data_IF_322176795434
#
_entry.id   IF_322176795434
#
_cell.length_a   1.000
_cell.length_b   1.000
_cell.length_c   1.000
_cell.angle_alpha   90.00
_cell.angle_beta   90.00
_cell.angle_gamma   90.00
#
_symmetry.space_group_name_H-M   'P 1'
#
loop_
_entity.id
_entity.type
_entity.pdbx_description
1 polymer ?
#
# COMPACT_ATOMS: atom_id res chain seq x y z
N UNK A 1 0.78 14.16 -5.63
CA UNK A 1 0.83 14.71 -4.54
C UNK A 1 -0.79 15.17 -3.98
N UNK A 2 -1.32 15.89 -4.76
CA UNK A 2 -2.61 16.20 -4.60
C UNK A 2 -3.81 15.28 -4.24
N UNK A 3 -3.49 13.88 -4.81
CA UNK A 3 -4.59 12.82 -5.12
C UNK A 3 -4.67 12.48 -3.68
N UNK A 4 -3.49 12.27 -2.43
CA UNK A 4 -3.59 11.95 -0.87
C UNK A 4 -3.81 12.73 0.19
N UNK A 5 -3.53 14.31 -0.41
CA UNK A 5 -4.59 15.15 0.40
C UNK A 5 -6.17 14.67 1.10
N UNK A 6 -6.29 14.43 -0.17
CA UNK A 6 -8.07 14.16 -0.44
C UNK A 6 -8.45 12.70 0.34
N UNK A 7 -7.72 11.77 0.10
CA UNK A 7 -8.03 10.90 1.10
C UNK A 7 -7.55 10.81 2.61
N UNK A 8 -6.93 11.88 3.12
CA UNK A 8 -7.44 12.03 4.68
C UNK A 8 -8.74 13.13 4.75
N UNK A 9 -8.40 14.11 4.26
CA UNK A 9 -9.99 14.71 4.07
C UNK A 9 -11.11 13.77 3.81
N UNK A 10 -11.11 12.80 2.88
CA UNK A 10 -12.49 11.63 2.92
C UNK A 10 -12.18 10.77 4.16
N UNK A 11 -11.32 10.47 5.04
CA UNK A 11 -11.11 9.77 6.29
C UNK A 11 -12.07 10.77 7.26
N UNK A 12 -11.59 11.85 7.22
CA UNK A 12 -11.89 13.40 7.91
C UNK A 12 -13.38 13.24 7.79
N UNK A 13 -14.09 13.88 6.75
CA UNK A 13 -15.26 14.19 6.28
C UNK A 13 -16.29 12.56 6.67
N UNK A 14 -15.61 11.13 6.15
CA UNK A 14 -16.56 10.14 6.72
C UNK A 14 -16.66 9.84 8.40
N UNK A 15 -15.75 10.47 9.05
CA UNK A 15 -15.70 10.74 10.20
C UNK A 15 -16.66 11.32 10.86
N UNK A 16 -17.42 12.54 10.30
CA UNK A 16 -17.64 13.11 10.28
C UNK A 16 -19.30 13.11 10.19
N UNK A 17 -19.84 12.11 8.91
CA UNK A 17 -20.85 12.26 8.46
C UNK A 17 -21.75 10.39 8.97
N UNK A 18 -20.84 9.83 9.77
CA UNK A 18 -21.50 8.53 10.32
C UNK A 18 -22.47 8.64 10.93
N UNK A 19 -23.84 8.37 11.33
CA UNK A 19 -24.89 8.50 12.14
C UNK A 19 -24.04 7.87 13.79
N UNK A 20 -23.11 6.83 13.67
CA UNK A 20 -22.14 5.95 14.64
C UNK A 20 -20.98 6.36 14.81
N UNK A 21 -20.78 7.45 15.61
CA UNK A 21 -19.40 8.52 16.16
C UNK A 21 -18.38 7.23 15.88
N UNK A 22 -17.84 6.81 14.88
CA UNK A 22 -16.59 5.70 15.08
C UNK A 22 -16.00 5.71 13.32
N UNK A 23 -14.58 5.77 13.67
CA UNK A 23 -14.09 4.40 12.29
C UNK A 23 -14.32 3.22 12.28
N UNK A 24 -14.71 2.71 11.00
CA UNK A 24 -14.90 1.50 10.61
C UNK A 24 -14.24 0.90 9.30
N UNK A 25 -14.45 -0.40 9.26
CA UNK A 25 -13.84 -0.62 7.68
C UNK A 25 -14.25 -0.32 6.63
N UNK A 26 -15.86 0.36 6.95
CA UNK A 26 -16.59 0.30 5.74
C UNK A 26 -16.16 1.65 5.49
N UNK A 27 -15.88 2.66 5.89
CA UNK A 27 -15.77 3.89 6.35
C UNK A 27 -14.10 4.03 5.26
N UNK A 28 -13.24 3.60 5.76
CA UNK A 28 -12.06 3.42 4.78
C UNK A 28 -12.27 2.64 3.66
N UNK A 29 -13.10 1.90 3.69
CA UNK A 29 -13.34 1.08 1.98
C UNK A 29 -14.01 2.44 1.17
N UNK A 30 -14.89 2.97 1.48
CA UNK A 30 -15.69 4.41 0.85
C UNK A 30 -14.40 5.15 0.64
N UNK A 31 -13.31 5.56 1.42
CA UNK A 31 -12.12 6.57 1.31
C UNK A 31 -11.59 6.17 0.09
N UNK A 32 -11.19 4.84 0.25
CA UNK A 32 -10.42 4.57 -0.91
C UNK A 32 -10.72 4.41 -2.61
N UNK A 33 -12.40 4.17 -2.72
CA UNK A 33 -13.20 4.33 -3.51
C UNK A 33 -13.27 5.83 -4.06
N UNK A 34 -13.66 7.18 -3.23
CA UNK A 34 -13.60 8.28 -3.35
C UNK A 34 -11.89 8.50 -3.90
N UNK A 35 -11.16 8.57 -3.41
CA UNK A 35 -10.09 8.71 -4.07
C UNK A 35 -9.86 8.30 -5.28
N UNK A 36 -10.11 7.14 -5.84
CA UNK A 36 -9.86 6.02 -6.62
C UNK A 36 -10.91 7.19 -7.85
N UNK A 37 -12.07 7.21 -7.86
CA UNK A 37 -13.22 7.70 -8.67
C UNK A 37 -12.86 9.50 -8.47
N UNK A 38 -12.54 10.03 -7.67
CA UNK A 38 -11.58 11.49 -8.11
C UNK A 38 -10.43 11.54 -8.83
N UNK A 39 -9.42 10.37 -8.79
CA UNK A 39 -8.45 10.09 -9.75
C UNK A 39 -8.73 10.15 -11.10
N UNK A 40 -9.64 8.86 -11.47
CA UNK A 40 -10.44 8.44 -12.78
C UNK A 40 -11.13 9.92 -13.16
N UNK A 41 -11.78 10.36 -12.64
CA UNK A 41 -12.21 12.51 -12.74
C UNK A 41 -11.36 12.75 -13.27
N UNK A 42 -10.27 13.26 -12.44
CA UNK A 42 -8.56 13.93 -13.07
C UNK A 42 -8.07 13.29 -14.19
N UNK A 43 -7.98 11.68 -14.61
CA UNK A 43 -7.78 11.30 -15.25
C UNK A 43 -8.41 11.53 -17.02
N UNK A 44 -9.97 11.96 -16.67
CA UNK A 44 -10.96 12.04 -17.74
C UNK A 44 -10.88 13.51 -18.21
N UNK A 45 -10.64 14.37 -17.34
CA UNK A 45 -10.13 15.89 -17.68
C UNK A 45 -8.96 16.08 -18.46
N UNK A 46 -8.31 15.97 -17.51
CA UNK A 46 -6.78 15.84 -18.41
C UNK A 46 -6.63 14.60 -20.04
N UNK A 47 -7.31 13.76 -19.58
CA UNK A 47 -7.06 12.55 -21.30
C UNK A 47 -6.74 13.47 -22.33
N UNK A 48 -6.91 14.35 -22.78
CA UNK A 48 -6.37 15.30 -24.25
C UNK A 48 -5.24 15.87 -23.94
N UNK A 49 -4.93 16.23 -23.01
CA UNK A 49 -3.66 17.01 -22.74
C UNK A 49 -2.63 16.48 -22.03
N UNK A 50 -2.92 15.35 -21.28
CA UNK A 50 -2.08 14.53 -20.35
C UNK A 50 -2.61 13.20 -20.43
N UNK A 51 -2.70 12.44 -21.53
CA UNK A 51 -3.25 11.10 -21.10
C UNK A 51 -2.15 10.58 -20.48
N UNK A 52 -0.87 10.17 -20.42
CA UNK A 52 -0.21 9.79 -19.58
C UNK A 52 -0.42 9.17 -17.97
N UNK A 53 -1.30 10.33 -17.52
CA UNK A 53 -1.74 10.37 -16.29
C UNK A 53 -2.46 9.07 -15.75
N UNK A 54 -3.33 8.66 -17.16
CA UNK A 54 -3.88 6.90 -16.83
C UNK A 54 -3.01 6.20 -16.61
N UNK A 55 -1.46 6.17 -16.71
CA UNK A 55 -1.01 4.90 -16.64
C UNK A 55 -0.11 5.28 -14.96
N UNK A 56 -0.72 6.33 -14.10
CA UNK A 56 0.11 6.40 -13.29
C UNK A 56 -1.03 6.20 -12.10
N UNK A 57 -0.11 5.36 -11.36
CA UNK A 57 -0.65 4.10 -10.11
C UNK A 57 0.25 4.14 -8.96
N UNK A 58 -0.57 4.07 -7.77
CA UNK A 58 0.16 3.38 -6.80
C UNK A 58 -0.43 2.34 -5.85
N UNK A 59 0.13 1.82 -5.24
CA UNK A 59 0.18 0.78 -4.06
C UNK A 59 -0.35 1.89 -2.68
N UNK A 60 -1.38 1.33 -2.36
CA UNK A 60 -2.03 2.30 -1.22
C UNK A 60 -1.81 1.23 -0.23
N UNK A 61 -0.81 1.30 1.08
CA UNK A 61 -1.08 0.80 2.69
C UNK A 61 -1.33 1.77 3.66
N UNK A 62 -2.45 1.35 4.60
CA UNK A 62 -3.34 2.65 5.62
C UNK A 62 -3.06 1.91 6.73
N UNK A 63 -2.56 2.48 7.96
CA UNK A 63 -2.64 1.73 9.15
C UNK A 63 -3.31 3.06 9.59
N UNK A 64 -4.31 2.77 10.76
CA UNK A 64 -5.13 3.73 11.66
C UNK A 64 -5.41 3.22 12.90
N UNK A 65 -4.99 3.72 14.16
CA UNK A 65 -5.51 3.51 15.04
C UNK A 65 -6.43 4.49 15.58
N UNK A 66 -7.56 3.67 16.47
CA UNK A 66 -8.68 4.54 17.18
C UNK A 66 -9.20 3.48 18.12
N UNK A 67 -9.29 4.39 19.49
CA UNK A 67 -9.69 3.80 20.65
C UNK A 67 -9.58 2.24 20.97
N UNK A 68 -8.17 1.69 20.74
CA UNK A 68 -7.70 0.67 21.49
C UNK A 68 -7.54 -0.16 20.16
N UNK A 69 -7.89 0.18 18.62
CA UNK A 69 -8.25 -1.05 17.35
C UNK A 69 -7.11 -0.22 16.31
N UNK A 70 -6.50 -1.04 16.16
CA UNK A 70 -5.76 -0.92 14.67
C UNK A 70 -6.69 -1.34 13.40
N UNK A 71 -6.60 -0.61 12.83
CA UNK A 71 -7.16 -0.80 11.15
C UNK A 71 -6.01 -1.01 10.69
N UNK A 72 -6.17 -1.87 9.43
CA UNK A 72 -5.06 -2.01 8.08
C UNK A 72 -5.98 -2.18 7.08
N UNK A 73 -5.46 -1.72 6.02
CA UNK A 73 -6.24 -1.16 4.62
C UNK A 73 -4.88 -1.67 3.61
N UNK A 74 -5.00 -2.41 3.00
CA UNK A 74 -3.66 -2.78 1.47
C UNK A 74 -4.64 -2.84 0.38
N UNK A 75 -3.43 -1.87 -0.88
CA UNK A 75 -4.39 -2.30 -1.90
C UNK A 75 -3.05 -2.20 -2.81
N UNK A 76 -2.28 -3.49 -3.05
CA UNK A 76 -1.22 -3.73 -3.72
C UNK A 76 -0.17 -4.37 -2.41
N UNK A 77 0.86 -4.60 -3.04
CA UNK A 77 1.56 -5.54 -2.00
C UNK A 77 3.20 -4.99 -1.26
N UNK A 78 2.75 -3.30 -0.46
CA UNK A 78 3.58 -3.00 0.58
C UNK A 78 3.00 -3.84 1.68
N UNK A 79 2.97 -4.35 2.96
CA UNK A 79 3.35 -4.85 3.83
C UNK A 79 3.70 -4.66 5.57
N UNK A 80 2.57 -4.62 6.34
CA UNK A 80 2.76 -4.24 7.79
C UNK A 80 3.35 -5.53 8.21
N UNK A 81 4.03 -5.36 9.35
CA UNK A 81 4.40 -6.61 10.20
C UNK A 81 4.43 -6.18 11.38
N UNK A 82 3.95 -6.64 12.55
CA UNK A 82 3.78 -6.40 13.92
C UNK A 82 4.83 -6.96 14.90
N UNK A 83 5.52 -6.28 15.23
CA UNK A 83 6.34 -7.19 16.34
C UNK A 83 5.39 -7.60 18.02
N UNK A 84 5.47 -8.45 18.33
CA UNK A 84 5.01 -8.79 19.50
C UNK A 84 5.92 -9.57 20.05
N UNK A 85 5.75 -9.29 21.45
CA UNK A 85 6.59 -9.71 22.68
C UNK A 85 6.04 -11.22 23.23
N UNK A 86 6.66 -12.47 22.91
CA UNK A 86 6.26 -13.77 23.39
C UNK A 86 6.59 -14.07 24.53
N UNK A 87 5.88 -13.37 25.52
CA UNK A 87 6.04 -13.55 26.96
C UNK A 87 7.10 -14.77 27.46
N UNK A 88 6.55 -16.11 26.94
CA UNK A 88 7.04 -16.92 27.36
C UNK A 88 8.41 -17.39 27.33
N UNK A 89 8.76 -16.67 25.92
CA UNK A 89 10.24 -17.10 25.64
C UNK A 89 11.11 -15.60 25.26
N UNK A 90 10.15 -14.40 26.13
CA UNK A 90 11.20 -13.37 25.66
C UNK A 90 11.52 -12.77 24.66
N UNK A 91 11.06 -13.64 23.18
CA UNK A 91 11.87 -13.17 22.32
C UNK A 91 10.51 -11.91 21.57
N UNK A 92 10.47 -11.31 20.87
CA UNK A 92 9.47 -10.48 19.69
C UNK A 92 9.19 -11.27 18.08
N UNK A 93 8.46 -11.63 18.40
CA UNK A 93 7.74 -12.46 17.52
C UNK A 93 7.44 -11.45 16.01
N UNK A 94 7.62 -11.77 14.76
CA UNK A 94 6.93 -10.81 13.84
C UNK A 94 5.75 -11.57 13.46
N UNK A 95 4.58 -10.98 13.35
CA UNK A 95 2.87 -11.19 12.80
C UNK A 95 3.13 -10.31 11.60
N UNK A 96 2.77 -10.80 10.55
CA UNK A 96 2.34 -9.90 9.60
C UNK A 96 0.50 -10.05 9.43
N UNK A 97 0.26 -8.40 9.47
CA UNK A 97 -1.11 -7.89 9.54
C UNK A 97 -1.63 -7.42 8.09
N UNK A 98 -0.76 -7.52 7.09
CA UNK A 98 -1.99 -7.06 5.54
C UNK A 98 -1.86 -8.49 4.63
N UNK A 99 -2.45 -8.35 4.22
CA UNK A 99 -2.52 -9.49 2.72
C UNK A 99 -2.18 -8.86 1.36
N UNK A 100 -1.19 -9.28 0.92
CA UNK A 100 -0.54 -8.91 -0.41
C UNK A 100 -1.15 -9.00 -1.46
N UNK A 101 -1.32 -8.04 -2.20
CA UNK A 101 -1.88 -8.24 -3.82
C UNK A 101 -0.87 -8.33 -5.09
N UNK A 102 0.09 -9.19 -4.41
CA UNK A 102 1.14 -9.47 -5.41
C UNK A 102 0.88 -10.91 -6.52
N UNK A 103 1.10 -10.66 -7.96
CA UNK A 103 0.51 -11.79 -8.99
C UNK A 103 1.86 -12.78 -8.67
N UNK A 104 2.93 -12.41 -8.01
CA UNK A 104 3.30 -13.60 -7.59
C UNK A 104 3.26 -14.68 -6.42
N UNK A 105 2.33 -14.52 -6.00
CA UNK A 105 1.45 -15.11 -4.97
C UNK A 105 0.91 -15.79 -5.88
N UNK A 106 0.40 -17.29 -5.21
CA UNK A 106 -0.94 -17.89 -5.91
C UNK A 106 -1.59 -18.10 -5.83
N UNK A 107 -1.78 -17.61 -4.89
CA UNK A 107 -3.82 -16.97 -4.23
C UNK A 107 -4.57 -16.02 -5.27
N UNK A 108 -3.45 -14.56 -4.78
CA UNK A 108 -4.05 -13.76 -6.05
C UNK A 108 -3.93 -13.89 -7.49
N UNK A 109 -3.13 -15.25 -7.81
CA UNK A 109 -3.18 -15.71 -9.31
C UNK A 109 -4.54 -16.32 -9.67
N UNK A 110 -5.00 -17.20 -8.30
CA UNK A 110 -6.29 -17.98 -8.70
C UNK A 110 -7.50 -17.35 -8.14
N UNK A 111 -7.47 -16.03 -7.37
CA UNK A 111 -8.11 -14.76 -7.48
C UNK A 111 -8.79 -14.02 -8.81
N UNK A 112 -7.55 -13.71 -9.54
CA UNK A 112 -7.07 -12.50 -10.72
C UNK A 112 -8.07 -14.01 -11.71
N UNK A 113 -7.96 -15.14 -11.43
CA UNK A 113 -8.28 -16.22 -12.86
C UNK A 113 -9.91 -16.62 -12.42
N UNK A 114 -10.28 -16.27 -11.12
CA UNK A 114 -11.81 -16.83 -10.75
C UNK A 114 -12.55 -15.43 -10.72
N UNK A 115 -12.00 -14.46 -11.34
CA UNK A 115 -12.51 -13.26 -11.64
C UNK A 115 -12.85 -12.59 -12.99
N UNK A 116 -11.94 -13.07 -13.66
CA UNK A 116 -11.83 -13.29 -15.08
C UNK A 116 -11.82 -14.48 -15.95
N UNK A 117 -12.75 -15.84 -15.67
CA UNK A 117 -12.14 -16.80 -16.07
C UNK A 117 -11.92 -17.09 -17.93
N UNK A 118 -12.63 -16.22 -18.61
CA UNK A 118 -12.90 -15.79 -19.70
C UNK A 118 -11.89 -15.74 -20.52
N UNK A 119 -10.38 -14.56 -19.93
CA UNK A 119 -8.94 -14.22 -19.96
C UNK A 119 -7.84 -15.28 -19.75
N UNK A 120 -7.44 -16.09 -20.25
CA UNK A 120 -6.76 -17.11 -20.23
C UNK A 120 -5.06 -16.23 -19.99
N UNK A 121 -5.07 -15.03 -20.69
CA UNK A 121 -4.11 -14.02 -20.35
C UNK A 121 -4.35 -12.91 -19.10
N UNK A 122 -5.03 -13.03 -17.98
CA UNK A 122 -5.31 -12.19 -17.06
C UNK A 122 -3.66 -12.24 -16.36
N UNK A 123 -3.22 -13.55 -16.18
CA UNK A 123 -1.94 -13.21 -15.89
C UNK A 123 -0.85 -14.19 -16.60
N UNK A 124 0.50 -13.99 -16.48
CA UNK A 124 1.68 -13.93 -17.31
C UNK A 124 2.91 -14.06 -16.63
N UNK A 125 3.57 -15.37 -17.09
CA UNK A 125 4.91 -15.00 -16.61
C UNK A 125 5.74 -14.45 -17.27
N UNK A 126 6.29 -13.31 -17.46
CA UNK A 126 6.76 -12.69 -18.29
C UNK A 126 8.71 -12.02 -17.61
N UNK A 127 9.52 -12.56 -18.56
CA UNK A 127 11.34 -12.28 -17.63
C UNK A 127 11.05 -12.76 -15.62
N UNK A 128 10.84 -14.01 -15.87
CA UNK A 128 10.40 -14.62 -14.78
C UNK A 128 9.78 -13.92 -13.73
N UNK A 129 9.17 -12.84 -14.19
CA UNK A 129 8.23 -12.41 -12.95
C UNK A 129 6.58 -12.38 -13.64
N UNK A 130 5.87 -13.19 -12.99
CA UNK A 130 4.26 -12.99 -12.65
C UNK A 130 3.98 -11.38 -13.27
N UNK A 131 3.14 -11.07 -14.00
CA UNK A 131 2.37 -10.04 -14.40
C UNK A 131 1.11 -9.99 -14.71
N UNK A 132 0.07 -8.97 -14.13
CA UNK A 132 -1.40 -9.00 -14.67
C UNK A 132 -0.81 -8.19 -16.38
N UNK A 133 -1.89 -9.18 -17.03
CA UNK A 133 -1.82 -8.75 -18.62
C UNK A 133 -0.57 -8.64 -18.91
N UNK A 134 0.64 -8.93 -18.29
CA UNK A 134 2.29 -8.96 -18.87
C UNK A 134 2.74 -7.32 -18.65
N UNK A 135 2.21 -6.54 -18.00
CA UNK A 135 2.17 -5.19 -17.47
C UNK A 135 2.87 -4.84 -16.22
N UNK A 136 2.10 -5.34 -15.27
CA UNK A 136 1.76 -4.92 -13.58
C UNK A 136 2.33 -5.79 -12.58
N UNK A 137 2.74 -6.03 -11.65
CA UNK A 137 2.77 -6.93 -10.75
C UNK A 137 1.41 -7.46 -9.47
N UNK A 138 1.16 -6.17 -9.71
CA UNK A 138 -0.13 -5.51 -8.43
C UNK A 138 -0.98 -5.72 -8.99
N UNK A 139 -2.37 -6.23 -8.00
CA UNK A 139 -3.72 -6.59 -8.66
C UNK A 139 -4.39 -6.27 -8.11
N UNK A 140 -4.44 -5.14 -7.49
CA UNK A 140 -4.67 -3.76 -6.71
C UNK A 140 -4.05 -2.45 -6.80
N UNK A 141 -4.65 -1.50 -6.79
CA UNK A 141 -3.98 -0.43 -6.46
C UNK A 141 -4.99 1.00 -6.82
N UNK A 142 -4.70 1.96 -6.17
CA UNK A 142 -5.03 3.32 -6.80
C UNK A 142 -4.57 4.06 -7.71
N UNK A 143 -5.42 4.19 -8.84
CA UNK A 143 -5.25 4.40 -10.33
C UNK A 143 -4.85 3.72 -11.61
N UNK A 144 -3.76 3.59 -11.81
CA UNK A 144 -3.72 2.59 -13.20
C UNK A 144 -5.02 2.37 -14.09
N UNK A 145 -5.95 4.06 -14.21
CA UNK A 145 -7.45 3.82 -14.90
C UNK A 145 -7.07 3.22 -16.53
N UNK A 146 -5.83 2.79 -16.86
CA UNK A 146 -5.88 2.16 -18.07
C UNK A 146 -5.83 0.78 -18.03
N UNK A 147 -5.91 0.02 -16.88
CA UNK A 147 -6.61 -1.47 -16.72
C UNK A 147 -7.87 -1.19 -15.94
N UNK A 148 -8.49 0.00 -15.94
CA UNK A 148 -9.36 -0.06 -14.82
C UNK A 148 -11.05 0.55 -16.14
N UNK A 149 -10.16 1.33 -16.82
CA UNK A 149 -11.70 1.72 -17.83
C UNK A 149 -11.05 1.65 -19.01
N UNK A 150 -11.86 1.08 -20.15
CA UNK A 150 -11.01 0.84 -21.50
C UNK A 150 -11.12 1.78 -22.04
N UNK A 151 -11.65 2.94 -22.08
CA UNK A 151 -11.49 4.17 -22.42
C UNK A 151 -10.49 5.03 -22.32
N UNK A 152 -9.90 4.44 -21.14
CA UNK A 152 -8.14 4.72 -21.56
C UNK A 152 -7.19 3.96 -21.68
N UNK A 153 -7.35 2.87 -22.25
CA UNK A 153 -6.52 1.79 -23.14
C UNK A 153 -6.43 1.97 -23.89
N UNK A 154 -6.25 3.08 -24.79
CA UNK A 154 -6.68 3.78 -26.37
C UNK A 154 -5.04 4.54 -26.36
N UNK A 155 -5.29 4.92 -28.12
CA UNK A 155 -4.53 6.50 -28.39
C UNK A 155 -5.40 7.41 -27.58
N UNK A 156 -4.62 8.96 -27.15
CA UNK A 156 -2.67 8.96 -27.23
C UNK A 156 -2.31 8.29 -26.13
N UNK A 157 -2.74 6.94 -25.26
CA UNK A 157 -1.54 6.51 -24.52
C UNK A 157 -0.94 5.77 -25.31
N UNK A 158 0.72 5.66 -24.66
CA UNK A 158 1.63 5.06 -24.96
C UNK A 158 1.70 3.40 -25.00
N UNK A 159 1.75 3.30 -26.44
CA UNK A 159 1.70 1.62 -26.82
C UNK A 159 2.36 0.61 -25.58
N UNK A 160 2.79 0.95 -25.30
CA UNK A 160 3.73 0.12 -23.68
C UNK A 160 2.89 0.06 -22.51
N UNK A 161 1.33 0.98 -23.14
CA UNK A 161 0.51 0.53 -21.59
C UNK A 161 -0.48 0.39 -22.21
N UNK A 162 -0.65 -0.30 -23.66
CA UNK A 162 -1.95 -0.67 -23.78
C UNK A 162 -1.80 -1.98 -24.10
N UNK A 163 -2.92 -2.34 -24.06
CA UNK A 163 -3.75 -4.24 -24.17
C UNK A 163 -4.01 -4.09 -25.75
N UNK A 164 -3.59 -5.35 -26.19
CA UNK A 164 -3.68 -5.51 -28.35
C UNK A 164 -5.46 -6.00 -27.86
N UNK A 165 -5.53 -6.65 -26.91
CA UNK A 165 -7.34 -6.91 -26.73
C UNK A 165 -8.20 -6.01 -25.50
N UNK A 166 -9.20 -5.22 -25.93
CA UNK A 166 -10.50 -4.80 -25.67
C UNK A 166 -10.82 -5.61 -24.07
N UNK A 167 -11.10 -5.17 -22.74
CA UNK A 167 -11.76 -5.44 -21.69
C UNK A 167 -12.61 -4.94 -21.64
N UNK A 168 -14.02 -5.68 -20.45
CA UNK A 168 -15.15 -4.79 -20.24
C UNK A 168 -15.29 -4.86 -18.98
N UNK A 169 -14.29 -5.46 -18.22
CA UNK A 169 -14.16 -5.72 -16.36
C UNK A 169 -13.20 -4.57 -16.27
N UNK A 170 -13.17 -4.12 -15.23
CA UNK A 170 -11.68 -4.03 -14.56
C UNK A 170 -10.87 -5.05 -14.48
N UNK A 171 -9.37 -4.91 -14.78
CA UNK A 171 -8.28 -5.86 -14.68
C UNK A 171 -7.48 -5.69 -13.12
N UNK A 172 -7.35 -4.13 -12.81
CA UNK A 172 -7.40 -4.01 -11.50
C UNK A 172 -8.33 -3.27 -10.49
N UNK A 173 -8.20 -3.61 -9.01
CA UNK A 173 -9.02 -3.76 -8.08
C UNK A 173 -8.56 -2.19 -7.52
N UNK A 174 -9.68 -0.88 -6.87
CA UNK A 174 -8.94 -0.30 -5.65
C UNK A 174 -9.46 -0.42 -4.71
N UNK A 175 -10.33 -0.90 -4.11
CA UNK A 175 -10.59 -1.75 -3.00
C UNK A 175 -9.71 -2.58 -2.49
N UNK A 176 -9.41 -1.85 -0.94
CA UNK A 176 -8.45 -2.28 0.03
C UNK A 176 -8.80 -3.78 0.38
N UNK A 177 -8.00 -4.54 0.96
CA UNK A 177 -7.92 -5.80 1.87
C UNK A 177 -8.32 -4.87 3.36
N UNK A 178 -9.07 -5.05 4.33
CA UNK A 178 -9.09 -4.61 5.30
C UNK A 178 -9.11 -5.08 6.63
N UNK A 179 -7.98 -5.09 7.21
CA UNK A 179 -7.76 -5.80 8.88
C UNK A 179 -7.87 -4.84 9.95
N UNK A 180 -8.88 -5.80 10.60
CA UNK A 180 -9.07 -5.02 12.29
C UNK A 180 -8.86 -5.48 13.29
N UNK A 181 -8.23 -5.22 14.46
CA UNK A 181 -7.30 -6.08 15.42
C UNK A 181 -7.53 -5.26 16.36
N UNK A 182 -7.59 -5.60 17.93
CA UNK A 182 -7.12 -5.16 18.98
C UNK A 182 -5.82 -5.02 18.94
N UNK A 183 -5.38 -3.96 19.65
CA UNK A 183 -3.84 -4.13 20.10
C UNK A 183 -3.85 -4.20 21.76
N UNK A 184 -2.92 -4.89 22.26
CA UNK A 184 -2.76 -5.64 23.21
C UNK A 184 -0.74 -4.49 23.71
N UNK A 185 -1.17 -4.83 25.28
CA UNK A 185 0.70 -4.37 25.62
C UNK A 185 1.87 -5.28 25.18
N UNK A 186 1.70 -6.21 24.64
CA UNK A 186 2.85 -7.18 24.01
C UNK A 186 3.07 -6.42 22.54
N UNK A 187 2.32 -5.94 22.02
CA UNK A 187 2.65 -5.39 20.52
C UNK A 187 3.68 -4.34 20.91
N UNK A 188 4.80 -4.43 20.37
CA UNK A 188 6.32 -3.58 20.39
C UNK A 188 5.96 -2.16 19.76
N UNK A 189 5.97 -2.88 18.54
CA UNK A 189 5.95 -1.68 17.35
C UNK A 189 5.04 -2.56 16.18
N UNK A 190 4.61 -1.48 15.04
CA UNK A 190 4.44 -1.99 14.23
C UNK A 190 5.44 -1.38 12.79
N UNK A 191 6.02 -2.39 11.73
CA UNK A 191 6.72 -1.76 10.60
C UNK A 191 5.72 -1.78 9.52
N UNK A 192 5.79 -0.36 8.87
CA UNK A 192 5.20 -0.59 7.30
C UNK A 192 6.02 -0.09 6.67
N UNK A 193 5.86 -0.94 5.47
CA UNK A 193 7.37 -0.95 4.45
C UNK A 193 6.37 -1.17 2.92
N UNK A 194 7.06 -0.96 1.83
CA UNK A 194 6.82 -0.88 0.38
C UNK A 194 8.21 -2.28 0.25
N UNK A 195 7.18 -2.64 -0.65
CA UNK A 195 8.28 -4.37 -1.21
C UNK A 195 9.38 -3.95 -1.23
N UNK A 196 9.82 -2.64 -1.52
CA UNK A 196 11.31 -2.68 -1.57
C UNK A 196 12.21 -2.98 -0.66
N UNK A 197 11.66 -2.79 0.88
CA UNK A 197 12.06 -3.29 2.09
C UNK A 197 11.93 -5.06 1.62
N UNK A 198 10.33 -5.79 1.78
CA UNK A 198 10.46 -7.12 1.97
C UNK A 198 10.67 -7.70 0.87
N UNK A 199 11.09 -7.61 0.00
CA UNK A 199 12.43 -8.01 -1.18
C UNK A 199 13.45 -8.67 -0.48
N UNK A 200 14.30 -7.75 0.25
CA UNK A 200 15.49 -8.02 0.87
C UNK A 200 15.37 -8.71 2.29
N UNK A 201 14.39 -8.60 3.29
CA UNK A 201 14.19 -8.79 4.54
C UNK A 201 13.14 -9.53 4.72
N UNK A 202 13.41 -11.24 5.37
CA UNK A 202 11.85 -11.49 6.01
C UNK A 202 11.58 -10.50 7.14
N UNK A 203 9.81 -10.70 7.80
CA UNK A 203 9.60 -10.03 8.75
C UNK A 203 10.08 -10.36 9.24
N UNK A 204 10.90 -11.69 10.00
CA UNK A 204 11.67 -11.59 11.28
C UNK A 204 13.05 -11.00 11.61
N UNK A 205 13.76 -10.97 10.64
CA UNK A 205 14.82 -9.75 10.09
C UNK A 205 14.31 -8.83 10.64
N UNK A 206 13.37 -8.01 9.94
CA UNK A 206 13.07 -7.19 10.02
C UNK A 206 12.61 -6.24 11.67
N UNK A 207 12.00 -7.50 11.98
CA UNK A 207 11.13 -7.19 13.29
C UNK A 207 12.83 -7.14 14.22
N UNK A 208 13.47 -8.19 14.28
CA UNK A 208 14.60 -8.80 15.10
C UNK A 208 15.74 -7.27 14.70
N UNK A 209 15.97 -6.63 13.72
CA UNK A 209 16.83 -5.29 13.49
C UNK A 209 16.05 -4.35 14.46
N UNK A 210 14.85 -4.52 14.22
CA UNK A 210 13.77 -2.78 14.80
C UNK A 210 13.92 -2.84 16.63
N UNK A 211 13.81 -4.42 16.80
CA UNK A 211 14.35 -4.72 18.27
C UNK A 211 15.88 -4.36 18.92
N UNK A 212 16.13 -5.23 18.11
CA UNK A 212 17.78 -5.09 18.87
C UNK A 212 18.38 -3.43 18.24
N UNK A 213 17.57 -2.49 17.75
CA UNK A 213 18.05 -1.01 17.67
C UNK A 213 17.08 0.11 18.17
N UNK A 214 16.75 -0.22 19.61
CA UNK A 214 15.39 0.51 20.03
C UNK A 214 16.22 1.40 20.52
N UNK A 215 17.45 2.32 20.21
CA UNK A 215 18.02 3.94 20.33
C UNK A 215 18.85 3.72 20.24
N UNK A 216 19.07 4.56 18.88
CA UNK A 216 20.20 5.14 18.26
C UNK A 216 19.81 6.63 17.31
N UNK A 217 18.92 7.14 18.41
CA UNK A 217 18.71 8.89 18.12
C UNK A 217 19.99 10.20 18.26
N UNK A 218 20.60 9.95 16.69
CA UNK A 218 21.98 10.63 16.85
C UNK A 218 23.08 10.92 15.41
N UNK A 219 22.03 10.50 14.13
CA UNK A 219 22.68 10.65 12.58
C UNK A 219 22.04 11.92 12.03
N UNK A 220 22.19 12.46 11.78
CA UNK A 220 21.57 14.01 11.04
C UNK A 220 21.09 13.74 9.82
N UNK A 221 19.77 13.27 9.68
CA UNK A 221 18.97 13.07 8.43
C UNK A 221 17.90 13.96 8.50
N UNK A 222 17.59 14.86 7.42
CA UNK A 222 17.02 16.11 6.74
C UNK A 222 15.45 15.55 6.96
N UNK A 223 15.10 17.04 7.63
CA UNK A 223 13.51 16.98 7.64
C UNK A 223 12.78 17.40 6.40
N UNK A 224 11.77 16.56 6.23
CA UNK A 224 10.83 16.95 5.67
C UNK A 224 9.69 17.08 6.34
N UNK A 225 9.62 18.57 6.75
CA UNK A 225 8.19 18.82 7.15
C UNK A 225 6.61 18.88 7.08
N UNK A 226 6.31 17.83 8.23
CA UNK A 226 4.55 18.08 7.98
C UNK A 226 4.04 18.16 9.71
N UNK A 227 3.20 18.95 9.67
CA UNK A 227 2.47 20.08 10.90
C UNK A 227 2.31 18.90 11.82
N UNK A 228 3.40 18.99 13.14
CA UNK A 228 1.66 18.84 14.56
C UNK A 228 1.63 17.69 14.48
N UNK A 229 2.85 16.51 15.11
CA UNK A 229 2.44 15.56 15.92
C UNK A 229 4.05 14.67 16.16
N UNK A 230 4.14 14.77 17.30
CA UNK A 230 5.62 13.96 17.98
C UNK A 230 4.92 12.97 17.63
N UNK A 231 5.88 11.97 16.56
CA UNK A 231 6.80 10.75 16.72
C UNK A 231 7.54 10.23 15.84
N UNK A 232 8.52 9.68 16.29
CA UNK A 232 9.38 9.09 15.74
C UNK A 232 9.65 8.22 14.09
N UNK A 233 10.19 8.68 13.06
CA UNK A 233 10.47 8.34 12.04
C UNK A 233 11.18 7.38 11.68
N UNK A 234 11.18 6.36 11.98
CA UNK A 234 13.04 5.18 11.96
C UNK A 234 12.72 4.98 9.86
N UNK A 235 13.98 5.93 9.54
CA UNK A 235 14.09 6.41 8.21
C UNK A 235 15.49 4.96 8.17
N UNK A 236 15.17 3.94 7.48
CA UNK A 236 16.47 2.82 7.32
C UNK A 236 16.78 3.72 5.94
N UNK A 237 17.58 4.98 6.46
CA UNK A 237 18.29 5.26 4.64
C UNK A 237 19.24 4.28 4.46
N UNK A 238 20.12 3.18 4.86
CA UNK A 238 21.01 2.39 3.82
C UNK A 238 20.58 0.90 3.90
N UNK A 239 20.01 0.00 3.53
CA UNK A 239 20.21 -1.12 2.75
C UNK A 239 21.21 -1.07 1.81
N UNK A 240 22.98 -1.05 1.86
CA UNK A 240 23.42 -1.19 0.96
C UNK A 240 23.59 -2.97 0.91
N UNK A 241 22.98 -3.07 -0.03
CA UNK A 241 23.27 -4.71 -0.88
C UNK A 241 25.03 -4.15 -0.86
N UNK A 242 25.96 -5.73 -1.14
CA UNK A 242 26.75 -5.71 -1.27
C UNK A 242 27.56 -5.54 -2.62
N UNK A 243 26.71 -5.50 -3.84
CA UNK A 243 26.08 -4.82 -4.72
C UNK A 243 26.11 -3.27 -4.74
N UNK A 244 25.78 -2.48 -3.64
CA UNK A 244 25.35 -0.63 -3.64
C UNK A 244 24.41 -0.63 -4.70
N UNK A 245 23.28 -1.26 -4.90
CA UNK A 245 21.76 -0.98 -5.03
C UNK A 245 20.77 0.18 -4.09
N UNK A 246 20.66 1.10 -4.68
CA UNK A 246 19.49 2.34 -3.70
C UNK A 246 18.22 1.54 -3.89
N UNK A 247 17.70 1.17 -2.55
CA UNK A 247 16.54 1.09 -2.22
C UNK A 247 15.76 2.08 -1.52
N UNK A 248 14.66 2.93 -1.68
CA UNK A 248 14.66 4.09 -1.18
C UNK A 248 13.06 4.02 -0.64
N UNK A 249 13.09 2.70 0.47
CA UNK A 249 11.78 2.62 1.30
C UNK A 249 11.73 3.74 2.14
N UNK A 250 10.34 3.71 2.14
CA UNK A 250 9.82 4.60 3.63
C UNK A 250 9.57 3.35 4.72
N UNK A 251 10.04 3.73 5.84
CA UNK A 251 9.92 2.93 7.16
C UNK A 251 9.14 3.37 8.00
N UNK A 252 8.14 3.00 8.68
CA UNK A 252 7.78 3.84 10.00
C UNK A 252 7.64 2.75 10.93
N UNK A 253 7.93 2.85 12.10
CA UNK A 253 7.92 2.01 13.25
C UNK A 253 7.47 3.33 14.08
N UNK A 254 6.34 2.38 14.39
CA UNK A 254 5.34 3.01 15.24
C UNK A 254 4.82 2.58 16.82
N UNK A 255 5.27 3.45 17.64
CA UNK A 255 5.04 3.21 18.92
C UNK A 255 3.67 3.70 19.60
N UNK A 256 3.08 2.63 20.31
CA UNK A 256 1.64 2.83 20.69
C UNK A 256 1.48 4.08 22.10
N UNK A 257 1.40 5.16 21.32
CA UNK A 257 1.05 6.16 22.38
C UNK A 257 0.65 7.28 22.21
N UNK A 258 0.10 7.43 20.73
CA UNK A 258 -0.85 8.59 20.29
C UNK A 258 -2.17 8.22 19.47
N UNK A 259 -3.11 8.75 19.57
CA UNK A 259 -4.36 8.27 19.25
C UNK A 259 -4.77 8.29 17.90
N UNK A 260 -4.22 8.98 16.88
CA UNK A 260 -4.17 8.88 15.15
C UNK A 260 -2.85 8.62 14.73
N UNK A 261 -2.54 7.46 13.53
CA UNK A 261 -1.64 8.13 13.04
C UNK A 261 -1.62 6.89 11.63
N UNK A 262 -2.08 8.41 10.67
CA UNK A 262 -2.17 8.24 9.32
C UNK A 262 -0.88 8.07 8.71
N UNK A 263 -0.70 6.55 7.96
CA UNK A 263 0.36 6.36 7.56
C UNK A 263 0.12 5.49 5.88
N UNK A 264 0.50 6.52 5.29
CA UNK A 264 0.24 6.22 3.47
C UNK A 264 1.72 5.40 2.89
N UNK A 265 2.04 4.67 2.79
CA UNK A 265 3.31 4.15 1.87
C UNK A 265 3.18 4.18 0.64
N UNK A 266 3.45 4.90 -0.02
CA UNK A 266 3.31 4.95 -1.61
C UNK A 266 4.77 4.10 -2.46
N UNK A 267 4.28 3.22 -3.50
CA UNK A 267 5.14 2.40 -4.06
C UNK A 267 4.96 3.19 -5.50
N UNK A 268 5.72 4.32 -5.98
CA UNK A 268 5.58 4.14 -7.70
C UNK A 268 5.99 2.98 -8.49
N UNK A 269 5.07 2.36 -9.42
CA UNK A 269 5.91 1.13 -9.90
C UNK A 269 5.57 2.04 -11.35
N UNK A 270 7.27 2.50 -11.67
CA UNK A 270 7.39 2.87 -13.02
C UNK A 270 7.79 1.69 -14.26
#
# INVERSE_FOLDING_TARGET
MHIFTDFTAAIHDAEFTSENQGMSADVINKAFLATEEEFLSLVKKQWSIKPQIASVGSCCLVGIICSGLLYIANAGDSRVVLGRLERAVKEVKAIQLSTEHNASLKCVREELHSLHPDDPQIVVLKHKVWRVKGLIQVSRSIGDAYLKKAEFNREPLLSKFRLPEPFHKPILLAEPSILVQKLYPEDQFLIFASDGLWEHLSNQEAVDIVNDCPRYVGFPFIYFEFISVTMLVIVISHVSDQQGKMACDAILCYYPVLDVILLCIHSVKG
#
